data_IF_240277130873
#
_entry.id   IF_240277130873
#
_cell.length_a   1.000
_cell.length_b   1.000
_cell.length_c   1.000
_cell.angle_alpha   90.00
_cell.angle_beta   90.00
_cell.angle_gamma   90.00
#
_symmetry.space_group_name_H-M   'P 1'
#
loop_
_entity.id
_entity.type
_entity.pdbx_description
1 polymer ?
#
# COMPACT_ATOMS: atom_id res chain seq x y z
N UNK A 1 18.73 13.67 48.07
CA UNK A 1 19.94 14.40 46.84
C UNK A 1 19.76 12.86 46.36
N UNK A 2 20.52 11.36 47.15
CA UNK A 2 20.75 9.95 46.13
C UNK A 2 19.60 9.34 45.25
N UNK A 3 18.82 9.69 46.07
CA UNK A 3 17.39 8.76 45.83
C UNK A 3 16.96 9.83 44.22
N UNK A 4 16.99 11.58 44.24
CA UNK A 4 16.17 12.07 43.67
C UNK A 4 17.70 11.97 42.33
N UNK A 5 18.66 12.05 42.55
CA UNK A 5 19.96 11.75 41.17
C UNK A 5 19.69 10.38 40.41
N UNK A 6 19.25 9.42 41.73
CA UNK A 6 19.08 7.77 41.23
C UNK A 6 18.05 7.71 39.80
N UNK A 7 17.01 8.52 40.55
CA UNK A 7 15.94 8.70 39.95
C UNK A 7 15.80 9.43 38.30
N UNK A 8 16.15 10.49 38.43
CA UNK A 8 16.68 11.35 37.38
C UNK A 8 18.14 10.69 36.15
N UNK A 9 18.91 9.73 36.77
CA UNK A 9 19.48 9.11 36.18
C UNK A 9 18.59 7.93 35.36
N UNK A 10 17.82 7.51 35.99
CA UNK A 10 17.11 6.31 35.32
C UNK A 10 16.45 6.85 34.25
N UNK A 11 15.53 7.96 34.47
CA UNK A 11 14.93 8.67 33.36
C UNK A 11 15.67 8.77 32.15
N UNK A 12 17.26 9.26 32.22
CA UNK A 12 17.77 9.93 31.25
C UNK A 12 18.24 8.30 30.11
N UNK A 13 18.54 7.44 31.30
CA UNK A 13 19.16 6.32 30.37
C UNK A 13 17.69 5.81 29.70
N UNK A 14 16.54 5.89 29.92
CA UNK A 14 15.03 5.15 29.42
C UNK A 14 14.95 6.34 27.98
N UNK A 15 15.33 7.65 28.37
CA UNK A 15 15.56 8.52 27.50
C UNK A 15 15.92 7.89 25.72
N UNK A 16 16.86 7.95 26.45
CA UNK A 16 18.36 7.70 25.47
C UNK A 16 17.90 6.51 24.92
N UNK A 17 17.37 5.62 25.65
CA UNK A 17 17.06 3.82 24.82
C UNK A 17 16.11 4.02 24.13
N UNK A 18 14.91 4.71 24.54
CA UNK A 18 13.69 5.15 23.19
C UNK A 18 14.16 6.13 22.49
N UNK A 19 15.22 6.79 22.44
CA UNK A 19 15.47 7.80 21.26
C UNK A 19 16.50 6.82 20.12
N UNK A 20 17.14 6.08 20.51
CA UNK A 20 18.02 5.04 19.84
C UNK A 20 17.36 3.65 19.39
N UNK A 21 16.27 3.31 20.43
CA UNK A 21 14.73 2.23 19.51
C UNK A 21 14.43 3.36 18.28
N UNK A 22 14.17 4.58 18.58
CA UNK A 22 13.35 4.85 17.71
C UNK A 22 14.07 5.07 16.09
N UNK A 23 15.36 5.77 16.37
CA UNK A 23 16.51 5.76 15.51
C UNK A 23 16.91 4.35 14.42
N UNK A 24 16.76 3.40 15.72
CA UNK A 24 17.39 2.14 14.60
C UNK A 24 16.19 1.06 14.25
N UNK A 25 15.26 1.30 15.25
CA UNK A 25 14.05 0.41 15.17
C UNK A 25 12.86 1.17 14.50
N UNK A 26 12.83 2.84 13.95
CA UNK A 26 11.81 3.37 13.88
C UNK A 26 10.41 2.75 12.86
N UNK A 27 11.12 1.90 11.77
CA UNK A 27 10.35 1.49 10.69
C UNK A 27 9.58 0.20 10.79
N UNK A 28 10.54 -1.17 12.33
CA UNK A 28 9.29 -1.74 13.17
C UNK A 28 8.32 -0.97 13.93
N UNK A 29 8.81 -0.07 14.81
CA UNK A 29 7.46 0.68 15.81
C UNK A 29 6.82 0.99 14.51
N UNK A 30 6.72 1.80 13.59
CA UNK A 30 6.05 2.88 12.97
C UNK A 30 4.38 1.28 12.44
N UNK A 31 5.19 0.07 11.67
CA UNK A 31 4.70 -0.66 11.54
C UNK A 31 3.76 -1.65 12.48
N UNK A 32 4.19 -1.53 13.81
CA UNK A 32 3.94 -1.87 14.50
C UNK A 32 2.47 -1.02 15.69
N UNK A 33 2.53 -0.01 15.00
CA UNK A 33 1.95 1.30 15.77
C UNK A 33 0.82 1.37 14.63
N UNK A 34 0.88 1.05 13.42
CA UNK A 34 0.35 0.81 12.40
C UNK A 34 -0.95 0.14 12.46
N UNK A 35 -0.42 -0.86 13.35
CA UNK A 35 -1.34 -2.01 13.58
C UNK A 35 -2.59 -1.70 14.33
N UNK A 36 -2.36 -0.54 15.70
CA UNK A 36 -3.62 -0.02 16.19
C UNK A 36 -4.46 0.88 15.02
N UNK A 37 -3.94 1.47 14.27
CA UNK A 37 -4.65 2.53 13.22
C UNK A 37 -3.85 3.24 12.58
N UNK A 38 -3.97 3.90 11.17
CA UNK A 38 -3.90 5.09 10.63
C UNK A 38 -4.50 5.75 10.47
N UNK A 39 -3.93 6.97 9.91
CA UNK A 39 -4.57 8.19 9.50
C UNK A 39 -5.08 8.42 8.24
N UNK A 40 -6.49 8.76 7.55
CA UNK A 40 -6.69 8.93 6.71
C UNK A 40 -6.37 10.06 5.61
N UNK A 41 -6.32 10.06 4.67
CA UNK A 41 -5.81 11.17 3.97
C UNK A 41 -6.98 11.52 2.63
N UNK A 42 -7.19 10.31 2.38
CA UNK A 42 -8.17 10.89 1.14
C UNK A 42 -8.85 9.59 0.71
N UNK A 43 -10.86 9.36 0.07
CA UNK A 43 -11.33 8.79 0.20
C UNK A 43 -12.02 9.19 -0.84
N UNK A 44 -11.38 8.18 -2.26
CA UNK A 44 -11.75 8.49 -3.80
C UNK A 44 -12.76 7.40 -4.29
N UNK A 45 -13.98 8.02 -5.12
CA UNK A 45 -14.35 6.78 -5.56
C UNK A 45 -13.56 6.26 -6.79
N UNK A 46 -13.84 5.03 -6.95
CA UNK A 46 -13.29 4.22 -8.40
C UNK A 46 -14.37 4.80 -9.34
N UNK A 47 -13.39 5.24 -10.66
CA UNK A 47 -14.02 5.27 -11.43
C UNK A 47 -13.96 4.91 -12.77
N UNK A 48 -12.12 4.39 -12.79
CA UNK A 48 -11.78 3.39 -13.86
C UNK A 48 -11.01 2.07 -12.96
N UNK A 49 -10.98 1.28 -13.79
CA UNK A 49 -9.92 -0.07 -13.09
C UNK A 49 -9.24 -0.67 -14.30
N UNK A 50 -8.10 -0.81 -14.54
CA UNK A 50 -7.45 -1.28 -15.40
C UNK A 50 -6.13 -2.31 -15.03
N UNK A 51 -6.13 -2.99 -16.15
CA UNK A 51 -4.27 -3.97 -15.88
C UNK A 51 -3.22 -4.48 -16.55
N UNK A 52 -2.42 -3.67 -16.44
CA UNK A 52 -0.66 -4.15 -17.19
C UNK A 52 -0.53 -5.54 -16.31
N UNK A 53 -0.25 -6.29 -17.37
CA UNK A 53 0.77 -7.23 -17.55
C UNK A 53 0.53 -8.66 -17.74
N UNK A 54 1.22 -9.89 -17.37
CA UNK A 54 0.96 -11.43 -18.02
C UNK A 54 -0.40 -11.96 -17.23
N UNK A 55 -0.65 -11.44 -16.78
CA UNK A 55 -1.58 -12.29 -15.97
C UNK A 55 -1.78 -13.04 -14.75
N UNK A 56 -0.29 -12.82 -14.39
CA UNK A 56 0.11 -13.24 -12.44
C UNK A 56 0.87 -11.72 -12.46
N UNK A 57 0.61 -11.13 -10.92
CA UNK A 57 1.73 -9.91 -11.08
C UNK A 57 1.10 -8.55 -11.75
N UNK A 58 2.07 -8.32 -11.98
CA UNK A 58 1.87 -6.56 -12.95
C UNK A 58 1.35 -5.47 -12.14
N UNK A 59 0.48 -4.45 -12.64
CA UNK A 59 0.33 -3.28 -12.15
C UNK A 59 -1.09 -3.27 -12.39
N UNK A 60 -2.06 -3.09 -10.79
CA UNK A 60 -3.32 -2.60 -11.06
C UNK A 60 -3.70 -0.65 -11.27
N UNK A 61 -3.81 -0.29 -12.33
CA UNK A 61 -4.52 0.71 -12.49
C UNK A 61 -6.13 1.15 -12.15
N UNK A 62 -6.06 1.93 -10.46
CA UNK A 62 -6.95 2.60 -10.01
C UNK A 62 -7.16 4.13 -10.56
N UNK A 63 -7.93 4.11 -10.88
CA UNK A 63 -8.32 5.71 -11.63
C UNK A 63 -7.15 6.22 -12.51
N UNK A 64 -5.88 7.03 -11.66
CA UNK A 64 -4.63 7.06 -12.23
C UNK A 64 -3.63 6.77 -11.20
N UNK A 65 -3.98 6.14 -10.46
CA UNK A 65 -3.10 5.23 -9.02
C UNK A 65 -2.59 4.05 -9.52
N UNK A 66 -1.24 3.74 -9.83
CA UNK A 66 -0.68 2.34 -10.35
C UNK A 66 -0.32 1.66 -9.10
N UNK A 67 -0.73 0.75 -8.77
CA UNK A 67 -0.62 -0.31 -7.70
C UNK A 67 0.10 -1.76 -8.19
N UNK A 68 1.27 -1.97 -7.81
CA UNK A 68 2.05 -3.18 -8.35
C UNK A 68 1.37 -4.65 -7.84
N UNK A 69 1.28 -5.21 -7.85
CA UNK A 69 1.11 -6.62 -7.39
C UNK A 69 1.46 -7.84 -7.49
N UNK A 70 3.20 -7.42 -7.62
CA UNK A 70 4.20 -7.95 -7.70
C UNK A 70 4.20 -8.22 -5.91
N UNK A 71 4.74 -9.79 -5.31
CA UNK A 71 4.59 -10.05 -3.90
C UNK A 71 5.51 -9.12 -3.28
N UNK A 72 5.34 -8.93 -2.00
CA UNK A 72 5.77 -8.57 -0.92
C UNK A 72 6.52 -9.46 -0.05
N UNK A 73 4.78 -10.72 0.48
CA UNK A 73 5.15 -11.97 1.09
C UNK A 73 4.32 -13.05 -0.04
N UNK A 74 5.26 -14.06 0.14
CA UNK A 74 4.96 -15.35 -0.63
C UNK A 74 3.45 -16.15 -0.38
N UNK A 75 3.21 -16.05 -1.33
CA UNK A 75 1.49 -16.87 -0.82
C UNK A 75 0.50 -14.99 -1.30
N UNK A 76 0.79 -14.35 -2.11
CA UNK A 76 -0.20 -13.17 -1.88
C UNK A 76 -0.27 -12.98 -3.54
N UNK A 77 -0.20 -13.81 -4.55
CA UNK A 77 0.13 -13.69 -5.69
C UNK A 77 -1.21 -13.81 -6.57
N UNK A 78 -2.12 -12.48 -6.85
CA UNK A 78 -3.86 -13.06 -7.44
C UNK A 78 -2.88 -13.28 -8.67
N UNK A 79 -3.95 -13.86 -9.50
CA UNK A 79 -4.12 -13.74 -11.38
C UNK A 79 -5.39 -13.08 -11.30
N UNK A 80 -5.09 -12.11 -12.71
CA UNK A 80 -5.32 -11.13 -13.20
C UNK A 80 -5.81 -11.66 -14.81
N UNK A 81 -7.18 -11.81 -15.15
CA UNK A 81 -7.63 -11.63 -16.32
C UNK A 81 -9.39 -11.96 -16.66
N UNK A 82 -9.38 -12.52 -17.80
CA UNK A 82 -10.95 -12.52 -18.23
C UNK A 82 -11.58 -13.49 -17.84
N UNK A 83 -13.09 -13.46 -17.51
CA UNK A 83 -13.94 -14.57 -16.91
C UNK A 83 -14.32 -15.38 -18.17
N UNK A 84 -14.84 -16.60 -18.27
CA UNK A 84 -15.35 -16.80 -19.42
C UNK A 84 -16.84 -15.90 -20.45
N UNK A 85 -17.18 -15.13 -19.10
CA UNK A 85 -18.73 -14.27 -19.56
C UNK A 85 -17.99 -12.58 -20.23
N UNK A 86 -16.66 -12.85 -20.32
CA UNK A 86 -15.94 -11.84 -20.66
C UNK A 86 -15.97 -10.31 -20.01
N UNK A 87 -15.42 -10.70 -18.58
CA UNK A 87 -15.86 -9.94 -17.45
C UNK A 87 -14.19 -9.97 -17.05
N UNK A 88 -13.83 -8.42 -17.03
CA UNK A 88 -12.36 -8.34 -15.98
C UNK A 88 -12.18 -8.89 -14.50
N UNK A 89 -11.79 -9.87 -14.63
CA UNK A 89 -11.22 -10.36 -13.13
C UNK A 89 -10.50 -10.33 -12.04
N UNK A 90 -10.12 -10.41 -11.28
CA UNK A 90 -8.89 -10.70 -10.40
C UNK A 90 -8.92 -11.66 -9.26
N UNK A 91 -8.42 -12.84 -9.26
CA UNK A 91 -8.58 -14.28 -8.73
C UNK A 91 -7.83 -14.60 -7.23
N UNK A 92 -7.67 -14.79 -6.47
CA UNK A 92 -6.62 -15.33 -5.47
C UNK A 92 -7.42 -16.21 -3.93
N UNK A 93 -6.79 -17.48 -3.78
CA UNK A 93 -7.24 -18.05 -2.89
C UNK A 93 -8.30 -18.95 -3.15
N UNK A 94 -8.55 -19.05 -4.57
CA UNK A 94 -9.38 -19.78 -5.36
C UNK A 94 -10.64 -19.47 -5.53
N UNK A 95 -10.94 -18.15 -5.07
CA UNK A 95 -12.19 -17.21 -5.32
C UNK A 95 -11.46 -16.23 -6.55
N UNK A 96 -13.04 -15.73 -6.97
CA UNK A 96 -12.52 -14.92 -8.28
C UNK A 96 -13.75 -13.38 -8.11
N UNK A 97 -13.22 -12.51 -8.29
CA UNK A 97 -13.77 -11.03 -7.77
C UNK A 97 -13.77 -10.36 -9.08
N UNK A 98 -15.05 -10.50 -10.31
CA UNK A 98 -15.13 -9.52 -11.63
C UNK A 98 -15.46 -8.23 -11.09
N UNK A 99 -14.74 -7.29 -11.40
CA UNK A 99 -14.25 -6.09 -11.41
C UNK A 99 -16.24 -5.38 -12.75
N UNK A 100 -16.03 -5.85 -13.66
CA UNK A 100 -17.08 -5.43 -14.56
C UNK A 100 -16.78 -5.98 -16.26
N UNK A 101 -18.27 -6.12 -17.58
CA UNK A 101 -17.52 -5.97 -18.48
C UNK A 101 -16.54 -6.14 -18.92
N UNK A 102 -15.85 -6.43 -20.27
CA UNK A 102 -14.57 -6.23 -20.44
C UNK A 102 -15.61 -5.28 -22.23
N UNK A 103 -14.86 -4.13 -22.18
CA UNK A 103 -15.60 -3.79 -24.01
C UNK A 103 -15.48 -4.55 -25.04
N UNK A 104 -16.31 -4.93 -25.63
CA UNK A 104 -16.04 -5.75 -26.93
C UNK A 104 -14.57 -5.21 -27.97
N UNK A 105 -14.18 -6.00 -27.89
CA UNK A 105 -12.39 -6.13 -28.73
C UNK A 105 -12.74 -5.72 -30.02
N UNK A 106 -11.52 -4.67 -30.30
CA UNK A 106 -10.98 -5.03 -31.72
C UNK A 106 -9.77 -4.66 -31.25
N UNK A 107 -9.04 -5.50 -32.48
CA UNK A 107 -8.11 -6.69 -32.50
C UNK A 107 -6.69 -5.89 -31.76
N UNK A 108 -6.39 -6.49 -30.69
CA UNK A 108 -5.23 -5.11 -29.84
C UNK A 108 -5.42 -5.87 -28.37
N UNK A 109 -6.40 -6.02 -27.88
CA UNK A 109 -6.57 -5.82 -26.35
C UNK A 109 -6.31 -6.74 -25.30
N UNK A 110 -5.41 -7.86 -26.07
CA UNK A 110 -4.98 -8.89 -25.12
C UNK A 110 -4.22 -8.33 -23.50
N UNK A 111 -3.63 -7.76 -24.17
CA UNK A 111 -2.14 -7.28 -23.06
C UNK A 111 -2.99 -5.68 -21.69
N UNK A 112 -4.37 -4.92 -22.11
CA UNK A 112 -5.13 -3.94 -21.12
C UNK A 112 -6.04 -4.73 -20.88
N UNK A 113 -6.39 -5.16 -19.87
CA UNK A 113 -7.94 -5.50 -19.01
C UNK A 113 -8.36 -4.15 -18.46
N UNK A 114 -9.68 -3.51 -19.12
CA UNK A 114 -9.85 -1.98 -18.78
C UNK A 114 -11.26 -2.31 -18.57
N UNK A 115 -11.83 -1.51 -17.00
CA UNK A 115 -13.51 -1.40 -17.49
C UNK A 115 -13.72 -0.26 -16.02
N UNK A 116 -15.03 -0.47 -15.97
CA UNK A 116 -15.65 0.80 -15.23
C UNK A 116 -16.55 0.51 -14.30
N UNK A 117 -16.75 0.27 -13.09
CA UNK A 117 -17.66 -0.11 -12.04
C UNK A 117 -19.00 0.06 -12.55
N UNK A 118 -19.50 -1.75 -12.12
CA UNK A 118 -20.80 -1.15 -12.56
C UNK A 118 -21.73 -0.83 -12.11
N UNK A 119 -23.22 -0.43 -12.80
CA UNK A 119 -23.98 0.47 -11.88
C UNK A 119 -24.32 -0.36 -10.38
N UNK A 120 -24.25 0.14 -9.26
CA UNK A 120 -24.57 -0.20 -7.73
C UNK A 120 -22.94 -0.60 -7.11
N UNK A 121 -22.44 -0.65 -7.83
CA UNK A 121 -21.14 -0.87 -7.19
C UNK A 121 -20.44 0.48 -6.09
N UNK A 122 -20.24 -0.18 -4.98
CA UNK A 122 -19.65 0.58 -3.99
C UNK A 122 -18.15 0.24 -3.73
N UNK A 123 -17.55 1.24 -4.81
CA UNK A 123 -15.83 1.31 -4.82
C UNK A 123 -15.41 2.43 -4.81
N UNK A 124 -14.48 2.42 -3.93
CA UNK A 124 -13.88 2.97 -3.23
C UNK A 124 -12.16 2.83 -2.98
N UNK A 125 -11.03 3.90 -3.25
CA UNK A 125 -9.30 4.16 -3.23
C UNK A 125 -9.37 5.09 -2.08
N UNK A 126 -8.81 4.38 -0.72
CA UNK A 126 -8.47 5.03 0.32
C UNK A 126 -7.55 5.06 0.51
N UNK A 127 -6.75 5.98 0.97
CA UNK A 127 -5.23 6.79 0.96
C UNK A 127 -4.90 6.88 2.42
N UNK A 128 -4.16 6.24 3.21
CA UNK A 128 -3.94 6.27 4.75
C UNK A 128 -2.27 6.79 4.81
N UNK A 129 -2.11 6.78 5.84
CA UNK A 129 -0.32 6.87 6.70
C UNK A 129 -0.23 6.34 7.61
N UNK A 130 0.86 6.21 8.09
CA UNK A 130 1.26 5.80 9.12
C UNK A 130 1.58 7.05 10.60
N UNK A 131 1.04 6.42 11.53
CA UNK A 131 0.88 7.52 12.34
C UNK A 131 2.10 8.15 12.88
N UNK A 132 3.09 7.37 13.17
CA UNK A 132 4.70 6.98 13.38
C UNK A 132 5.35 7.29 12.20
N UNK A 133 6.06 8.36 12.18
CA UNK A 133 7.28 8.83 11.00
C UNK A 133 8.63 8.23 11.97
N UNK A 134 9.55 7.83 11.12
CA UNK A 134 11.53 7.41 11.69
C UNK A 134 12.31 8.24 10.99
N UNK A 135 13.21 8.48 12.06
CA UNK A 135 14.55 9.45 11.06
C UNK A 135 15.22 7.97 10.24
N UNK A 136 16.16 8.66 8.93
CA UNK A 136 17.07 8.18 8.40
C UNK A 136 18.40 8.30 8.49
N UNK A 137 19.02 8.75 9.31
CA UNK A 137 20.05 9.46 9.41
C UNK A 137 21.04 9.02 9.24
N UNK A 138 21.31 7.65 8.57
CA UNK A 138 22.30 6.99 7.80
C UNK A 138 21.78 6.45 6.36
N UNK A 139 20.53 6.56 6.11
CA UNK A 139 19.92 6.84 4.64
C UNK A 139 21.05 7.45 3.71
N UNK A 140 22.30 7.32 3.19
CA UNK A 140 23.34 8.18 2.65
C UNK A 140 23.08 8.09 0.94
N UNK A 141 22.50 8.96 0.06
CA UNK A 141 22.83 8.48 -1.16
C UNK A 141 23.44 9.36 -2.12
N UNK A 142 24.67 8.92 -2.25
CA UNK A 142 25.73 9.03 -2.83
C UNK A 142 26.07 9.40 -4.49
N UNK A 143 25.30 8.81 -4.86
CA UNK A 143 24.56 8.83 -7.08
C UNK A 143 23.81 9.88 -6.66
N UNK A 144 22.61 10.42 -6.26
CA UNK A 144 22.02 11.63 -6.17
C UNK A 144 22.45 12.86 -5.62
N UNK A 145 23.15 12.59 -4.39
CA UNK A 145 23.11 13.64 -3.49
C UNK A 145 21.17 13.82 -3.02
N UNK A 146 20.77 13.09 -2.74
CA UNK A 146 19.67 13.29 -2.08
C UNK A 146 19.64 12.18 -1.12
N UNK A 147 19.27 12.65 -0.02
CA UNK A 147 19.19 11.22 0.95
C UNK A 147 17.48 11.99 1.91
N UNK A 148 16.44 11.05 1.97
CA UNK A 148 15.50 10.88 3.05
C UNK A 148 15.62 11.66 4.23
N UNK A 149 15.25 12.57 5.13
CA UNK A 149 15.84 12.79 6.45
C UNK A 149 14.78 11.92 7.23
N UNK A 150 13.26 11.52 6.92
CA UNK A 150 12.34 10.83 7.40
C UNK A 150 11.88 10.50 6.45
N UNK A 151 11.57 8.85 6.99
CA UNK A 151 10.08 8.11 6.25
C UNK A 151 8.47 7.83 7.14
N UNK A 152 7.69 7.34 6.66
CA UNK A 152 6.36 6.95 7.13
C UNK A 152 6.21 5.79 6.05
N UNK A 153 5.31 5.00 6.32
CA UNK A 153 4.34 4.37 5.47
C UNK A 153 3.40 4.89 4.81
N UNK A 154 2.52 4.55 3.47
CA UNK A 154 1.43 4.96 2.78
C UNK A 154 0.84 4.00 2.62
N UNK A 155 -0.35 3.37 2.97
CA UNK A 155 -1.32 2.52 2.35
C UNK A 155 -2.20 3.12 1.66
N UNK A 156 -2.96 2.48 0.21
CA UNK A 156 -3.44 2.29 -0.41
C UNK A 156 -4.60 1.07 -0.21
N UNK A 157 -5.99 1.82 0.00
CA UNK A 157 -7.16 0.32 0.18
C UNK A 157 -7.82 0.12 -0.88
N UNK A 158 -7.90 -0.39 -1.40
CA UNK A 158 -9.42 -0.81 -2.39
C UNK A 158 -10.39 -1.15 -1.90
N UNK A 159 -11.65 -0.68 -1.71
CA UNK A 159 -12.63 -1.42 -0.92
C UNK A 159 -13.75 -1.68 -2.07
N UNK A 160 -14.08 -2.57 -2.56
CA UNK A 160 -15.18 -2.72 -3.60
C UNK A 160 -16.50 -3.45 -2.97
N UNK A 161 -17.27 -3.30 -3.06
CA UNK A 161 -18.96 -3.73 -2.87
C UNK A 161 -19.69 -3.61 -4.21
N UNK A 162 -20.14 -5.28 -4.38
CA UNK A 162 -21.11 -5.45 -5.33
C UNK A 162 -22.61 -5.60 -5.11
N UNK A 163 -23.58 -4.98 -5.15
CA UNK A 163 -25.18 -5.17 -5.54
C UNK A 163 -25.45 -6.56 -4.46
N UNK A 164 -24.79 -7.52 -5.34
CA UNK A 164 -25.11 -8.76 -5.15
C UNK A 164 -24.21 -9.47 -3.81
N UNK A 165 -23.63 -8.72 -2.57
CA UNK A 165 -23.11 -8.80 -1.33
C UNK A 165 -21.50 -9.51 -1.59
N UNK A 166 -20.93 -9.31 -2.69
CA UNK A 166 -19.56 -9.41 -2.77
C UNK A 166 -18.82 -8.74 -2.75
N UNK A 167 -17.68 -8.99 -2.22
CA UNK A 167 -16.71 -7.82 -1.19
C UNK A 167 -15.20 -8.32 -1.80
N UNK A 168 -14.50 -7.16 -2.39
CA UNK A 168 -13.50 -7.23 -2.11
C UNK A 168 -12.67 -5.98 -1.70
N UNK A 169 -11.46 -6.45 -0.79
CA UNK A 169 -10.41 -5.52 -0.34
C UNK A 169 -8.91 -6.21 -0.38
N UNK A 170 -8.11 -4.74 -1.08
CA UNK A 170 -6.94 -4.95 -1.36
C UNK A 170 -5.90 -4.02 -0.36
N UNK A 171 -5.22 -4.26 0.04
CA UNK A 171 -3.94 -3.20 1.00
C UNK A 171 -2.96 -3.21 0.25
N UNK A 172 -2.36 -2.22 -0.14
CA UNK A 172 -0.59 -1.62 -0.71
C UNK A 172 -0.32 -0.75 0.54
N UNK A 173 1.30 -1.51 0.61
CA UNK A 173 2.09 -0.58 1.94
C UNK A 173 2.90 -0.29 0.82
N UNK A 174 3.29 1.44 0.91
CA UNK A 174 4.91 1.94 0.25
C UNK A 174 5.09 2.74 1.35
N UNK A 175 6.62 2.99 1.05
CA UNK A 175 7.26 4.26 1.59
C UNK A 175 7.42 5.35 0.91
N UNK A 176 6.58 6.33 1.66
CA UNK A 176 6.85 8.21 1.53
C UNK A 176 8.11 8.26 1.94
N UNK A 177 9.22 8.87 1.48
CA UNK A 177 10.09 9.98 1.74
C UNK A 177 10.12 11.50 1.89
N UNK A 178 10.69 11.61 2.97
CA UNK A 178 10.82 13.38 3.19
C UNK A 178 12.24 14.01 2.52
N UNK A 179 12.39 14.70 2.02
CA UNK A 179 13.56 15.27 1.68
C UNK A 179 13.42 16.79 2.07
N UNK A 180 14.29 17.06 3.03
CA UNK A 180 14.33 18.61 3.83
C UNK A 180 14.20 19.53 2.93
N UNK A 181 14.69 20.11 1.17
CA UNK A 181 14.35 21.02 0.41
C UNK A 181 13.23 21.01 -0.67
N UNK A 182 12.41 19.75 -0.62
CA UNK A 182 11.42 19.17 -1.30
C UNK A 182 9.81 18.11 -1.00
N UNK A 183 10.02 18.48 0.60
CA UNK A 183 9.17 17.80 1.52
C UNK A 183 8.88 16.14 0.95
N UNK A 184 7.57 15.97 1.45
CA UNK A 184 7.20 14.72 1.34
C UNK A 184 7.13 14.21 -0.44
N UNK A 185 7.89 13.36 -0.77
CA UNK A 185 7.76 13.08 -2.15
C UNK A 185 6.76 11.89 -2.38
N UNK A 186 6.97 11.15 -3.96
CA UNK A 186 5.56 10.48 -4.04
C UNK A 186 5.70 9.18 -3.01
N UNK A 187 4.39 9.10 -3.00
CA UNK A 187 3.71 7.73 -2.41
C UNK A 187 4.14 6.14 -2.66
N UNK A 188 5.07 6.28 -3.43
CA UNK A 188 5.77 5.06 -4.21
C UNK A 188 7.24 3.89 -4.38
N UNK A 189 7.53 4.72 -3.17
CA UNK A 189 9.25 4.25 -3.16
C UNK A 189 9.24 2.89 -2.42
N UNK A 190 9.57 1.72 -2.94
CA UNK A 190 9.81 0.78 -2.73
C UNK A 190 10.94 0.24 -1.83
N UNK A 191 10.93 -0.69 -0.86
CA UNK A 191 11.70 -0.97 -0.23
C UNK A 191 11.53 -3.28 -0.73
N UNK A 192 12.49 -3.81 -0.66
CA UNK A 192 12.25 -4.90 -1.03
C UNK A 192 11.33 -5.64 0.04
N UNK A 193 10.55 -6.73 0.09
CA UNK A 193 10.28 -7.39 0.96
C UNK A 193 9.35 -6.43 2.01
N UNK A 194 9.04 -5.20 2.14
CA UNK A 194 8.63 -4.78 2.78
C UNK A 194 7.07 -3.86 2.34
N UNK A 195 7.44 -3.77 0.75
CA UNK A 195 6.39 -2.58 0.03
C UNK A 195 5.98 -2.94 -1.52
N UNK A 196 4.59 -3.00 -1.39
CA UNK A 196 3.75 -3.71 -2.65
C UNK A 196 2.25 -3.86 -1.57
N UNK A 197 1.91 -5.24 -2.12
CA UNK A 197 0.40 -5.57 -1.99
C UNK A 197 0.30 -6.67 -0.73
N UNK A 198 -0.18 -5.92 0.83
CA UNK A 198 -0.20 -6.90 1.73
C UNK A 198 -1.27 -7.46 2.37
N UNK A 199 -2.43 -7.34 1.62
CA UNK A 199 -3.56 -8.08 1.65
C UNK A 199 -4.05 -8.22 0.45
N UNK A 200 -5.03 -9.26 0.43
CA UNK A 200 -6.04 -9.51 -0.52
C UNK A 200 -7.23 -9.88 0.30
N UNK A 201 -8.22 -9.72 0.10
CA UNK A 201 -9.83 -10.49 0.93
C UNK A 201 -10.92 -10.60 -0.65
N UNK A 202 -11.06 -11.88 -0.57
CA UNK A 202 -12.13 -12.02 -1.11
C UNK A 202 -13.66 -12.75 -0.69
N UNK A 203 -14.61 -11.92 -0.59
CA UNK A 203 -16.09 -12.30 0.29
C UNK A 203 -16.82 -12.52 -1.09
N UNK A 204 -17.58 -13.63 -1.52
CA UNK A 204 -18.90 -13.97 -2.71
C UNK A 204 -20.19 -14.06 -1.94
#
# INVERSE_FOLDING_TARGET
>A
MRKLLVTFGIFVVCGVAILAAWIFEGHQLSLFVDRFGTIGINSTKVNSIAYEGSGTGGILIVNDVRLGLNEVTSNLSPSVGSTKDNQFALASGGKVFAFGPLPSTTDGAADHLATVPTSGDEAFLVTRRSVLIWPTPFDFNFMTGQSPSWKRHIYYQLRWKKPSGGILEMLWRYEQYFYPHTGWGSGFMTRQGSTGLIRIDIRL
#
